data_IF_691342090812
#
_entry.id   IF_691342090812
#
_cell.length_a   1.000
_cell.length_b   1.000
_cell.length_c   1.000
_cell.angle_alpha   90.00
_cell.angle_beta   90.00
_cell.angle_gamma   90.00
#
_symmetry.space_group_name_H-M   'P 1'
#
loop_
_entity.id
_entity.type
_entity.pdbx_description
1 polymer ?
#
# COMPACT_ATOMS: atom_id res chain seq x y z
N UNK A 1 -1.59 37.66 57.78
CA UNK A 1 -0.95 37.34 56.90
C UNK A 1 -1.52 37.34 55.67
N UNK A 2 -1.62 38.58 54.94
CA UNK A 2 -2.14 38.91 53.83
C UNK A 2 -1.60 37.80 52.90
N UNK A 3 -2.08 37.12 51.95
CA UNK A 3 -2.03 36.19 50.74
C UNK A 3 -2.39 37.20 49.83
N UNK A 4 -1.34 37.70 48.68
CA UNK A 4 -1.43 38.14 47.67
C UNK A 4 -1.59 37.18 46.53
N UNK A 5 -3.08 37.39 46.13
CA UNK A 5 -3.34 36.72 44.76
C UNK A 5 -2.87 37.33 43.65
N UNK A 6 -1.63 36.91 42.99
CA UNK A 6 -1.32 37.71 41.67
C UNK A 6 -1.98 36.37 40.75
N UNK A 7 -3.04 37.60 40.04
CA UNK A 7 -3.62 37.35 38.78
C UNK A 7 -2.76 37.34 37.55
N UNK A 8 -3.17 36.75 36.95
CA UNK A 8 -2.52 35.92 35.57
C UNK A 8 -2.49 37.30 34.43
N UNK A 9 -2.03 37.80 33.93
CA UNK A 9 -1.54 38.97 32.88
C UNK A 9 -2.63 38.40 31.67
N UNK A 10 -2.95 39.56 30.90
CA UNK A 10 -3.48 39.36 29.76
C UNK A 10 -2.76 38.41 28.64
N UNK A 11 -1.32 39.32 28.56
CA UNK A 11 -0.09 39.12 27.80
C UNK A 11 0.26 37.47 27.95
N UNK A 12 0.10 36.98 29.38
CA UNK A 12 0.40 35.37 29.07
C UNK A 12 -0.31 34.41 28.61
N UNK A 13 -1.78 34.95 28.93
CA UNK A 13 -3.04 34.39 28.71
C UNK A 13 -3.32 34.25 26.99
N UNK A 14 -2.82 35.64 26.46
CA UNK A 14 -2.89 35.12 24.87
C UNK A 14 -1.80 34.75 24.37
N UNK A 15 -0.18 34.91 24.96
CA UNK A 15 0.76 34.37 24.75
C UNK A 15 0.32 32.76 24.31
N UNK A 16 -0.30 32.30 25.29
CA UNK A 16 -0.36 30.51 25.63
C UNK A 16 -1.50 30.20 24.41
N UNK A 17 -2.38 30.90 24.33
CA UNK A 17 -3.76 30.27 23.21
C UNK A 17 -2.77 30.54 21.50
N UNK A 18 -1.97 31.29 21.57
CA UNK A 18 -1.17 31.44 20.29
C UNK A 18 -0.18 29.86 19.99
N UNK A 19 0.20 29.36 21.14
CA UNK A 19 0.83 28.69 20.63
C UNK A 19 0.29 27.74 20.64
N UNK A 20 -0.86 27.07 21.96
CA UNK A 20 -1.51 26.01 21.53
C UNK A 20 -2.14 26.20 20.11
N UNK A 21 -2.48 27.16 19.94
CA UNK A 21 -3.00 27.21 18.25
C UNK A 21 -2.16 27.08 17.16
N UNK A 22 -0.85 26.97 17.40
CA UNK A 22 0.36 26.61 16.30
C UNK A 22 0.72 25.29 16.93
N UNK A 23 0.62 24.41 17.69
CA UNK A 23 1.12 23.35 17.91
C UNK A 23 -0.29 22.29 17.74
N UNK A 24 -1.43 22.85 17.94
CA UNK A 24 -2.73 22.36 17.23
C UNK A 24 -2.51 22.20 15.97
N UNK A 25 -2.46 22.58 15.15
CA UNK A 25 -1.95 23.44 13.54
C UNK A 25 -0.95 22.35 12.85
N UNK A 26 -0.13 21.95 13.74
CA UNK A 26 1.09 21.07 13.41
C UNK A 26 0.72 19.76 13.07
N UNK A 27 -0.06 19.61 14.19
CA UNK A 27 -0.41 17.85 14.71
C UNK A 27 -1.50 17.58 12.99
N UNK A 28 -1.95 18.40 12.99
CA UNK A 28 -3.12 18.36 12.16
C UNK A 28 -2.35 18.04 10.93
N UNK A 29 -1.17 18.21 10.46
CA UNK A 29 -0.91 18.30 9.37
C UNK A 29 0.39 16.96 9.14
N UNK A 30 0.61 16.16 10.50
CA UNK A 30 0.98 14.88 10.37
C UNK A 30 0.19 13.80 10.06
N UNK A 31 -1.29 14.44 10.30
CA UNK A 31 -2.61 12.91 10.33
C UNK A 31 -2.42 12.94 8.86
N UNK A 32 -2.32 13.20 7.99
CA UNK A 32 -2.59 13.36 6.71
C UNK A 32 -2.57 11.61 6.24
N UNK A 33 -1.60 11.11 6.47
CA UNK A 33 -1.30 9.63 5.75
C UNK A 33 -1.31 8.70 6.09
N UNK A 34 -1.47 8.57 7.79
CA UNK A 34 -1.51 7.34 8.27
C UNK A 34 -2.79 6.69 8.45
N UNK A 35 -3.72 7.31 8.36
CA UNK A 35 -5.48 7.02 8.60
C UNK A 35 -5.41 5.65 7.21
N UNK A 36 -5.37 5.86 6.56
CA UNK A 36 -5.31 4.83 5.68
C UNK A 36 -4.77 3.54 5.44
N UNK A 37 -3.92 3.43 6.02
CA UNK A 37 -2.97 2.49 6.49
C UNK A 37 -3.29 1.86 7.74
N UNK A 38 -3.68 2.69 8.92
CA UNK A 38 -4.71 1.90 10.30
C UNK A 38 -5.68 2.05 9.94
N UNK A 39 -6.35 2.07 9.08
CA UNK A 39 -8.14 1.75 8.68
C UNK A 39 -7.29 0.15 7.64
N UNK A 40 -6.81 -0.14 7.04
CA UNK A 40 -6.42 -1.40 6.42
C UNK A 40 -5.82 -2.16 7.46
N UNK A 41 -5.29 -1.84 8.07
CA UNK A 41 -4.76 -2.94 9.16
C UNK A 41 -5.61 -3.11 10.41
N UNK A 42 -6.36 -1.98 10.54
CA UNK A 42 -7.61 -2.69 11.81
C UNK A 42 -8.63 -3.40 10.58
N UNK A 43 -8.98 -3.44 9.71
CA UNK A 43 -9.63 -4.12 8.49
C UNK A 43 -9.24 -5.06 8.66
N UNK A 44 -7.40 -6.04 8.40
CA UNK A 44 -7.01 -7.00 8.79
C UNK A 44 -7.26 -8.20 10.22
N UNK A 45 -7.00 -6.86 11.11
CA UNK A 45 -6.86 -7.90 12.33
C UNK A 45 -8.74 -7.81 12.72
N UNK A 46 -9.76 -7.22 12.23
CA UNK A 46 -11.09 -7.54 12.14
C UNK A 46 -11.56 -8.67 11.44
N UNK A 47 -11.04 -9.14 9.75
CA UNK A 47 -11.32 -10.25 9.52
C UNK A 47 -10.63 -11.70 10.28
N UNK A 48 -9.46 -11.33 10.36
CA UNK A 48 -9.02 -12.62 11.30
C UNK A 48 -9.35 -12.84 12.52
N UNK A 49 -10.18 -11.91 13.67
CA UNK A 49 -10.77 -11.81 14.52
C UNK A 49 -12.25 -12.94 14.36
N UNK A 50 -12.84 -12.19 13.32
CA UNK A 50 -14.13 -13.05 12.31
C UNK A 50 -13.77 -14.19 12.35
N UNK A 51 -12.83 -14.87 11.98
CA UNK A 51 -12.27 -16.15 11.58
C UNK A 51 -12.05 -16.98 12.83
N UNK A 52 -11.25 -16.57 14.00
CA UNK A 52 -10.99 -16.87 15.01
C UNK A 52 -12.25 -17.16 15.93
N UNK A 53 -13.10 -16.27 15.57
CA UNK A 53 -14.60 -15.92 16.79
C UNK A 53 -15.12 -17.30 16.25
N UNK A 54 -15.43 -17.03 14.95
CA UNK A 54 -16.25 -18.96 14.21
C UNK A 54 -15.66 -19.61 14.80
N UNK A 55 -14.06 -20.15 14.71
CA UNK A 55 -13.80 -21.43 14.92
C UNK A 55 -13.86 -21.74 16.72
N UNK A 56 -13.66 -20.35 17.93
CA UNK A 56 -13.61 -20.84 18.85
C UNK A 56 -15.23 -21.04 19.05
N UNK A 57 -16.44 -20.82 18.32
CA UNK A 57 -17.80 -20.90 18.38
C UNK A 57 -18.38 -22.10 17.91
N UNK A 58 -17.50 -22.73 17.02
CA UNK A 58 -17.67 -23.95 16.47
C UNK A 58 -17.23 -25.05 17.63
N UNK A 59 -15.97 -24.99 18.08
CA UNK A 59 -15.53 -25.79 19.02
C UNK A 59 -16.15 -25.96 19.77
N UNK A 60 -16.63 -24.86 20.40
CA UNK A 60 -17.62 -25.09 21.78
C UNK A 60 -18.82 -25.38 21.38
N UNK A 61 -18.85 -24.90 20.70
CA UNK A 61 -20.88 -25.93 19.98
C UNK A 61 -20.81 -27.43 19.19
N UNK A 62 -19.23 -27.88 19.13
CA UNK A 62 -19.35 -29.27 18.59
C UNK A 62 -19.92 -29.32 16.95
N UNK A 63 -19.91 -27.89 16.79
CA UNK A 63 -20.48 -27.94 14.93
C UNK A 63 -18.65 -27.88 14.24
N UNK A 64 -19.11 -28.33 12.55
CA UNK A 64 -17.92 -28.08 11.64
C UNK A 64 -18.11 -27.63 10.20
N UNK A 65 -17.40 -27.12 9.85
CA UNK A 65 -17.52 -26.32 8.65
C UNK A 65 -19.00 -26.90 8.00
N UNK A 66 -18.93 -28.29 7.40
CA UNK A 66 -20.07 -28.53 6.88
C UNK A 66 -21.68 -28.29 7.62
N UNK A 67 -21.56 -28.31 8.88
CA UNK A 67 -22.76 -28.38 9.60
C UNK A 67 -23.24 -26.66 9.82
N UNK A 68 -22.15 -26.06 9.73
CA UNK A 68 -22.18 -24.01 10.40
C UNK A 68 -21.06 -23.62 9.49
N UNK A 69 -21.27 -22.86 8.73
CA UNK A 69 -20.52 -22.13 7.51
C UNK A 69 -20.24 -20.62 8.45
N UNK A 70 -19.20 -19.78 7.56
CA UNK A 70 -18.99 -18.93 8.03
C UNK A 70 -19.75 -17.76 7.47
N UNK A 71 -20.83 -17.95 6.73
CA UNK A 71 -21.67 -17.56 5.96
C UNK A 71 -22.93 -17.17 6.92
N UNK A 72 -23.12 -18.60 7.54
CA UNK A 72 -24.67 -18.40 8.59
C UNK A 72 -23.87 -17.79 9.69
N UNK A 73 -22.53 -17.91 10.37
CA UNK A 73 -21.87 -17.12 11.30
C UNK A 73 -22.19 -15.45 11.20
N UNK A 74 -22.09 -15.12 9.69
CA UNK A 74 -21.98 -13.55 9.19
C UNK A 74 -23.42 -13.25 9.11
N UNK A 75 -24.54 -13.93 9.00
CA UNK A 75 -26.04 -13.49 8.53
C UNK A 75 -26.32 -13.74 10.02
N UNK A 76 -25.98 -14.78 10.96
CA UNK A 76 -26.04 -14.84 12.81
C UNK A 76 -25.75 -13.58 12.99
N UNK A 77 -25.18 -12.70 12.43
CA UNK A 77 -24.37 -11.33 13.38
C UNK A 77 -23.25 -11.95 14.72
N UNK A 78 -22.76 -13.05 14.51
CA UNK A 78 -21.36 -13.24 14.84
C UNK A 78 -21.97 -13.93 16.17
N UNK A 79 -22.85 -14.35 16.37
CA UNK A 79 -23.64 -15.30 17.28
C UNK A 79 -23.28 -14.35 18.88
N UNK A 80 -23.05 -13.15 19.20
CA UNK A 80 -22.67 -11.94 20.18
C UNK A 80 -21.18 -12.24 20.40
N UNK A 81 -20.49 -12.85 19.47
CA UNK A 81 -18.64 -13.22 20.16
C UNK A 81 -18.12 -12.36 19.60
N UNK A 82 -18.27 -11.09 18.74
CA UNK A 82 -18.34 -10.00 18.37
C UNK A 82 -19.48 -8.43 18.25
N UNK A 83 -18.96 -7.82 18.94
CA UNK A 83 -19.74 -6.24 18.55
C UNK A 83 -20.05 -6.39 17.72
N UNK A 84 -21.21 -5.80 17.36
CA UNK A 84 -21.68 -5.55 15.91
C UNK A 84 -21.03 -4.34 15.32
N UNK A 85 -20.74 -3.40 16.32
CA UNK A 85 -19.93 -2.41 15.94
C UNK A 85 -18.31 -2.36 15.61
N UNK A 86 -18.12 -3.55 15.66
CA UNK A 86 -16.36 -3.91 15.81
C UNK A 86 -16.25 -4.45 14.27
N UNK A 87 -17.63 -5.52 14.00
CA UNK A 87 -17.34 -5.98 13.22
C UNK A 87 -18.01 -5.08 11.78
N UNK A 88 -17.44 -3.62 10.99
CA UNK A 88 -17.81 -3.30 10.36
C UNK A 88 -15.72 -2.50 9.85
N UNK A 89 -16.10 -2.69 8.85
CA UNK A 89 -14.93 -2.34 8.18
C UNK A 89 -13.97 -0.91 8.74
N UNK A 90 -13.22 -0.52 9.30
CA UNK A 90 -12.76 1.17 9.24
C UNK A 90 -13.27 2.22 8.38
N UNK A 91 -12.84 1.59 6.94
CA UNK A 91 -13.35 2.32 5.66
C UNK A 91 -14.82 2.48 5.56
N UNK A 92 -15.84 1.91 6.15
CA UNK A 92 -17.28 1.66 5.65
C UNK A 92 -17.50 0.43 5.06
N UNK A 93 -16.74 -0.60 4.89
CA UNK A 93 -16.90 -1.43 4.15
C UNK A 93 -17.58 -2.95 4.75
N UNK A 94 -18.40 -3.63 4.08
CA UNK A 94 -18.63 -4.92 5.04
C UNK A 94 -17.59 -6.00 4.75
N UNK A 95 -18.29 -6.99 5.32
CA UNK A 95 -17.72 -8.33 5.61
C UNK A 95 -18.55 -9.58 5.03
N UNK A 96 -17.71 -10.33 4.48
CA UNK A 96 -18.86 -11.14 3.30
C UNK A 96 -17.79 -12.63 3.94
N UNK A 97 -18.41 -13.91 3.24
CA UNK A 97 -17.99 -15.17 3.42
C UNK A 97 -16.98 -15.24 2.18
N UNK A 98 -16.20 -15.59 2.01
CA UNK A 98 -14.88 -16.77 1.22
C UNK A 98 -14.55 -17.93 1.18
N UNK A 99 -14.53 -18.49 0.55
CA UNK A 99 -13.55 -19.72 0.85
C UNK A 99 -11.86 -19.75 -0.40
N UNK A 100 -10.88 -19.78 -0.02
CA UNK A 100 -9.67 -19.95 -0.59
C UNK A 100 -8.63 -21.30 -0.32
N UNK A 101 -8.75 -22.21 -0.98
CA UNK A 101 -7.98 -23.42 -1.12
C UNK A 101 -8.71 -24.18 -0.19
N UNK A 102 -9.70 -24.36 -0.34
CA UNK A 102 -10.76 -25.44 1.00
C UNK A 102 -11.07 -24.68 2.07
N UNK A 103 -10.44 -23.37 2.52
CA UNK A 103 -10.46 -22.53 3.49
C UNK A 103 -11.40 -21.41 3.88
N UNK A 104 -12.00 -21.11 4.72
CA UNK A 104 -13.23 -20.24 5.03
C UNK A 104 -12.40 -18.89 5.18
N UNK A 105 -12.57 -17.98 4.59
CA UNK A 105 -12.00 -16.84 4.47
C UNK A 105 -13.12 -15.52 4.59
N UNK A 106 -12.32 -14.40 5.26
CA UNK A 106 -13.45 -13.26 5.65
C UNK A 106 -13.08 -12.13 4.42
N UNK A 107 -13.78 -11.64 3.58
CA UNK A 107 -13.82 -10.92 2.80
C UNK A 107 -14.37 -9.51 3.22
N UNK A 108 -13.37 -8.51 2.73
CA UNK A 108 -14.46 -7.10 2.91
C UNK A 108 -14.69 -6.45 1.62
N UNK A 109 -15.75 -5.49 1.41
CA UNK A 109 -15.93 -4.80 0.23
C UNK A 109 -15.56 -4.07 -0.09
N UNK A 110 -14.02 -3.78 0.44
CA UNK A 110 -13.24 -2.51 0.42
C UNK A 110 -11.48 -3.14 0.76
N UNK A 111 -11.10 -3.56 1.71
CA UNK A 111 -9.90 -3.74 1.63
C UNK A 111 -9.64 -5.84 1.21
N UNK A 112 -10.56 -6.65 0.57
CA UNK A 112 -10.36 -7.78 0.44
C UNK A 112 -10.62 -8.25 -0.52
N UNK A 113 -10.04 -9.27 -1.49
CA UNK A 113 -10.25 -9.91 -2.79
C UNK A 113 -11.05 -11.28 -2.49
N UNK A 114 -11.55 -11.53 -3.65
CA UNK A 114 -12.92 -12.98 -3.39
C UNK A 114 -12.05 -14.38 -4.50
N UNK A 115 -12.07 -14.98 -3.83
CA UNK A 115 -11.48 -16.40 -3.93
C UNK A 115 -12.41 -17.63 -4.90
N UNK A 116 -11.48 -17.75 -6.43
CA UNK A 116 -12.16 -18.02 -7.21
C UNK A 116 -11.64 -17.50 -8.55
N UNK A 117 -10.94 -16.29 -8.30
CA UNK A 117 -9.52 -16.59 -9.34
C UNK A 117 -8.23 -16.41 -8.36
N UNK A 118 -7.16 -16.73 -9.08
CA UNK A 118 -6.03 -16.18 -8.34
C UNK A 118 -6.28 -14.62 -8.16
N UNK A 119 -4.98 -14.19 -7.74
CA UNK A 119 -5.55 -12.63 -7.44
C UNK A 119 -5.89 -11.83 -9.12
N UNK A 120 -6.99 -11.10 -8.82
CA UNK A 120 -7.70 -10.58 -9.84
C UNK A 120 -8.50 -9.92 -9.34
N UNK A 121 -8.47 -8.47 -10.01
CA UNK A 121 -6.65 -7.95 -10.48
C UNK A 121 -7.01 -6.41 -9.14
N UNK A 122 -5.35 -6.42 -8.94
CA UNK A 122 -4.43 -6.12 -8.90
C UNK A 122 -3.34 -6.22 -8.15
N UNK A 123 -3.24 -7.12 -7.91
CA UNK A 123 -1.92 -7.65 -6.89
C UNK A 123 -0.45 -7.65 -8.03
N UNK A 124 0.18 -6.81 -7.91
CA UNK A 124 1.27 -6.52 -8.62
C UNK A 124 2.04 -8.02 -8.09
N UNK A 125 2.12 -8.36 -9.57
CA UNK A 125 2.93 -9.60 -9.68
C UNK A 125 4.05 -9.88 -8.78
N UNK A 126 4.77 -10.31 -7.82
CA UNK A 126 5.83 -10.37 -6.79
C UNK A 126 5.91 -10.28 -5.61
N UNK A 127 5.07 -8.78 -5.65
CA UNK A 127 5.00 -8.37 -4.49
C UNK A 127 4.35 -8.99 -3.14
N UNK A 128 3.73 -10.33 -3.23
CA UNK A 128 3.21 -11.22 -2.41
C UNK A 128 4.02 -12.42 -2.20
N UNK A 129 5.16 -12.37 -2.44
CA UNK A 129 6.10 -13.33 -2.73
C UNK A 129 7.04 -13.70 -1.13
N UNK A 130 6.94 -12.77 -0.44
CA UNK A 130 7.64 -12.62 0.83
C UNK A 130 7.25 -12.03 2.14
N UNK A 131 5.77 -12.25 2.40
CA UNK A 131 5.27 -12.26 3.60
C UNK A 131 4.14 -11.57 3.70
N UNK A 132 3.80 -11.05 2.68
CA UNK A 132 2.59 -9.97 3.21
C UNK A 132 1.61 -9.82 1.87
N UNK A 133 0.62 -9.59 1.73
CA UNK A 133 -0.97 -9.66 1.07
C UNK A 133 -0.34 -9.24 -0.52
N UNK A 134 1.04 -8.52 -0.81
CA UNK A 134 0.76 -7.87 -1.80
C UNK A 134 0.73 -6.10 -1.80
N UNK A 135 1.39 -5.87 -2.95
CA UNK A 135 0.61 -4.31 -3.10
C UNK A 135 -0.70 -4.23 -4.37
N UNK A 136 -1.47 -3.90 -4.48
CA UNK A 136 -2.55 -3.62 -5.29
C UNK A 136 -2.65 -2.46 -6.25
N UNK A 137 -2.23 -2.35 -7.60
CA UNK A 137 -2.77 -1.03 -8.41
C UNK A 137 -4.20 -0.52 -8.19
N UNK A 138 -4.26 0.46 -7.31
CA UNK A 138 -5.62 0.57 -7.39
C UNK A 138 -6.29 1.67 -7.71
N UNK A 139 -5.21 2.62 -8.63
CA UNK A 139 -5.51 3.72 -9.63
C UNK A 139 -6.03 3.17 -11.28
N UNK A 140 -7.00 4.25 -11.71
CA UNK A 140 -8.03 3.71 -12.48
C UNK A 140 -6.53 4.75 -13.81
N UNK A 141 -5.97 3.86 -15.04
CA UNK A 141 -5.33 4.76 -15.82
C UNK A 141 -6.16 5.94 -16.12
N UNK A 142 -7.46 6.16 -16.23
CA UNK A 142 -8.55 6.67 -16.97
C UNK A 142 -8.33 8.19 -16.38
N UNK A 143 -8.36 7.97 -15.06
CA UNK A 143 -8.47 9.22 -14.27
C UNK A 143 -7.42 10.05 -14.57
N UNK A 144 -6.09 9.45 -15.04
CA UNK A 144 -5.06 10.56 -15.23
C UNK A 144 -4.90 11.29 -16.07
N UNK A 145 -6.13 11.13 -16.64
CA UNK A 145 -6.51 11.49 -18.18
C UNK A 145 -6.81 13.25 -17.67
N UNK A 146 -6.55 14.33 -17.62
CA UNK A 146 -7.30 15.32 -17.18
C UNK A 146 -7.70 16.66 -18.18
N UNK A 147 -7.44 16.00 -19.45
CA UNK A 147 -8.20 16.94 -20.50
C UNK A 147 -7.89 16.03 -21.63
N UNK A 148 -8.28 16.20 -23.04
CA UNK A 148 -8.47 15.79 -24.76
C UNK A 148 -6.62 15.06 -24.95
N UNK A 149 -5.93 15.89 -24.97
CA UNK A 149 -4.59 16.01 -25.16
C UNK A 149 -3.38 15.95 -24.02
N UNK A 150 -3.82 15.41 -22.49
CA UNK A 150 -2.82 16.20 -21.09
C UNK A 150 -3.03 14.87 -20.16
N UNK A 151 -2.38 14.00 -19.65
CA UNK A 151 -2.08 13.49 -18.69
C UNK A 151 -1.30 13.82 -17.54
N UNK A 152 -1.78 13.32 -15.65
CA UNK A 152 -0.96 13.88 -14.85
C UNK A 152 -1.28 12.77 -13.78
N UNK A 153 -0.23 12.70 -12.82
CA UNK A 153 -0.25 11.72 -11.92
C UNK A 153 0.96 11.84 -10.81
N UNK A 154 0.67 11.02 -9.86
CA UNK A 154 1.26 11.57 -8.42
C UNK A 154 2.27 10.58 -8.06
N UNK A 155 4.00 10.29 -7.42
CA UNK A 155 4.50 9.53 -7.39
C UNK A 155 3.76 8.59 -6.26
N UNK A 156 3.66 7.91 -6.21
CA UNK A 156 3.22 6.10 -5.51
C UNK A 156 1.99 6.12 -6.30
N UNK A 157 1.21 6.47 -7.13
CA UNK A 157 -0.15 6.03 -7.80
C UNK A 157 0.75 4.77 -8.59
N UNK A 158 -0.50 3.50 -8.79
CA UNK A 158 -0.21 2.46 -9.11
C UNK A 158 -1.47 1.85 -9.86
N UNK A 159 -1.23 1.30 -11.11
CA UNK A 159 -1.84 1.56 -12.11
C UNK A 159 -2.09 0.18 -13.01
N UNK A 160 -3.29 0.06 -13.31
CA UNK A 160 -3.33 -1.30 -14.34
C UNK A 160 -3.77 -1.09 -15.47
N UNK A 161 -3.01 -1.61 -16.31
CA UNK A 161 -3.71 -1.04 -17.74
C UNK A 161 -3.19 -2.38 -19.00
N UNK A 162 -4.22 -3.01 -19.22
CA UNK A 162 -4.13 -3.95 -20.60
C UNK A 162 -3.36 -5.03 -19.46
N UNK A 163 -3.87 -5.66 -17.99
CA UNK A 163 -2.83 -6.75 -17.24
C UNK A 163 -1.67 -6.19 -17.24
N UNK A 164 -1.07 -5.27 -17.54
CA UNK A 164 0.09 -4.65 -17.06
C UNK A 164 0.16 -3.47 -15.98
N UNK A 165 1.11 -3.64 -15.09
CA UNK A 165 1.29 -2.96 -13.47
C UNK A 165 2.00 -1.99 -13.79
N UNK A 166 1.90 -0.82 -13.33
CA UNK A 166 2.89 0.34 -13.57
C UNK A 166 2.72 1.18 -12.17
N UNK A 167 3.78 1.61 -11.53
CA UNK A 167 3.93 2.90 -10.67
C UNK A 167 4.67 4.36 -11.01
N UNK A 168 3.82 5.59 -10.60
CA UNK A 168 4.52 6.74 -10.78
C UNK A 168 5.30 6.65 -9.80
N UNK A 169 6.78 7.11 -10.46
CA UNK A 169 8.12 7.14 -9.32
C UNK A 169 8.45 8.42 -8.93
N UNK A 170 7.60 9.04 -9.76
CA UNK A 170 7.72 11.03 -9.85
C UNK A 170 6.59 11.45 -9.96
N UNK A 171 5.91 12.20 -9.28
CA UNK A 171 5.06 13.35 -9.54
C UNK A 171 5.02 14.16 -11.25
N UNK A 172 4.37 13.75 -11.85
CA UNK A 172 4.23 14.50 -13.26
C UNK A 172 2.90 15.22 -13.70
N UNK A 173 2.87 16.19 -13.93
CA UNK A 173 1.75 16.89 -14.27
C UNK A 173 1.84 17.86 -15.81
N UNK A 174 0.54 17.87 -16.55
CA UNK A 174 0.54 18.61 -17.59
C UNK A 174 1.26 17.71 -19.04
N UNK A 175 1.28 16.60 -18.58
CA UNK A 175 1.86 15.49 -20.22
C UNK A 175 1.20 15.50 -21.05
N UNK A 176 1.65 16.23 -22.00
CA UNK A 176 1.12 16.46 -23.19
C UNK A 176 1.32 15.86 -24.45
N UNK A 177 -0.15 14.99 -25.15
CA UNK A 177 0.27 13.92 -25.68
C UNK A 177 -0.51 14.21 -26.74
N UNK A 178 -0.09 13.85 -28.39
CA UNK A 178 -0.58 13.74 -29.45
C UNK A 178 -1.98 12.82 -29.96
N UNK A 179 -1.96 11.75 -29.65
CA UNK A 179 -2.85 10.62 -29.84
C UNK A 179 -2.77 9.62 -29.10
N UNK A 180 -1.47 9.20 -28.57
CA UNK A 180 -1.16 7.88 -27.43
C UNK A 180 -0.84 8.32 -26.00
N UNK A 181 -2.01 8.20 -25.24
CA UNK A 181 -1.99 8.02 -24.02
C UNK A 181 -1.37 7.09 -23.27
N UNK A 182 -1.62 5.83 -24.03
CA UNK A 182 -1.27 4.39 -23.23
C UNK A 182 -0.04 4.96 -22.27
N UNK A 183 0.16 3.80 -21.86
CA UNK A 183 1.58 4.28 -20.08
C UNK A 183 2.13 2.69 -20.73
N UNK A 184 1.89 2.16 -21.79
CA UNK A 184 3.23 1.25 -22.44
C UNK A 184 4.70 2.26 -22.71
N UNK A 185 5.63 1.38 -21.92
CA UNK A 185 6.92 1.74 -22.06
C UNK A 185 7.36 2.23 -23.58
N UNK A 186 7.11 3.04 -23.86
CA UNK A 186 7.89 3.60 -25.26
C UNK A 186 8.88 4.95 -25.60
N UNK A 187 9.86 4.79 -26.56
CA UNK A 187 11.03 5.92 -26.75
C UNK A 187 10.51 6.66 -26.83
N UNK A 188 9.55 6.94 -28.00
CA UNK A 188 8.84 8.42 -28.38
C UNK A 188 8.09 9.11 -26.77
N UNK A 189 7.91 8.73 -25.87
CA UNK A 189 7.18 8.84 -25.04
C UNK A 189 7.66 9.14 -23.80
N UNK A 190 8.84 10.53 -23.66
CA UNK A 190 10.04 10.71 -22.53
C UNK A 190 9.34 10.52 -20.82
N UNK A 191 8.00 10.29 -20.99
CA UNK A 191 7.45 10.29 -19.47
C UNK A 191 7.54 8.73 -19.21
N UNK A 192 7.52 7.61 -19.89
CA UNK A 192 7.71 6.37 -20.03
C UNK A 192 8.77 5.89 -20.06
N UNK A 193 9.45 6.16 -20.78
CA UNK A 193 10.89 5.84 -20.95
C UNK A 193 12.23 5.97 -19.79
N UNK A 194 12.89 5.23 -19.91
CA UNK A 194 14.03 4.93 -19.61
C UNK A 194 14.98 6.19 -18.83
N UNK A 195 14.69 6.82 -19.80
CA UNK A 195 15.13 8.31 -19.46
C UNK A 195 15.12 9.06 -18.33
N UNK A 196 13.31 9.27 -18.09
CA UNK A 196 12.67 9.69 -17.09
C UNK A 196 12.12 8.85 -15.98
N UNK A 197 12.64 9.23 -14.59
CA UNK A 197 12.01 8.46 -13.60
C UNK A 197 10.39 8.24 -13.11
N UNK A 198 9.68 8.92 -13.93
CA UNK A 198 8.01 9.32 -14.35
C UNK A 198 7.31 7.71 -14.06
N UNK A 199 7.48 7.07 -15.12
CA UNK A 199 6.40 6.03 -14.84
C UNK A 199 7.49 4.45 -15.08
N UNK A 200 7.06 3.89 -14.13
CA UNK A 200 7.69 2.24 -14.27
C UNK A 200 6.72 1.48 -14.68
N UNK A 201 6.90 0.28 -15.79
CA UNK A 201 6.49 -1.05 -15.52
C UNK A 201 6.89 -1.83 -14.80
N UNK A 202 6.07 -2.54 -13.84
CA UNK A 202 6.82 -3.80 -13.20
C UNK A 202 6.51 -4.90 -14.16
N UNK A 203 8.32 -5.74 -13.95
CA UNK A 203 8.79 -6.80 -14.95
C UNK A 203 7.66 -8.32 -14.25
N UNK A 204 7.03 -8.34 -13.07
CA UNK A 204 7.12 -9.24 -12.36
C UNK A 204 8.27 -10.58 -11.84
N UNK A 205 9.44 -10.24 -12.11
CA UNK A 205 10.80 -10.51 -11.21
C UNK A 205 10.53 -9.75 -9.69
N UNK A 206 10.51 -10.90 -8.90
CA UNK A 206 10.78 -10.58 -7.74
C UNK A 206 11.87 -11.31 -7.15
N UNK A 207 13.13 -10.61 -6.02
CA UNK A 207 13.93 -11.49 -5.35
C UNK A 207 14.26 -10.44 -3.88
N UNK A 208 14.08 -11.64 -2.95
CA UNK A 208 14.85 -11.58 -1.77
C UNK A 208 15.82 -10.90 -1.59
N UNK A 209 16.57 -9.81 -0.98
CA UNK A 209 17.80 -9.36 -0.51
C UNK A 209 18.83 -10.30 -0.58
N UNK A 210 18.29 -11.45 0.85
CA UNK A 210 19.05 -12.22 1.50
C UNK A 210 19.38 -13.73 0.34
N UNK A 211 18.54 -13.46 -1.05
CA UNK A 211 18.73 -14.84 -1.04
C UNK A 211 19.60 -14.13 -2.65
N UNK A 212 20.04 -12.82 -3.24
CA UNK A 212 21.17 -12.45 -4.53
C UNK A 212 22.17 -12.86 -3.90
N UNK A 213 23.44 -12.89 -4.95
CA UNK A 213 24.85 -12.63 -4.80
C UNK A 213 25.12 -11.63 -5.09
N UNK A 214 26.34 -11.28 -4.90
CA UNK A 214 26.81 -9.76 -5.68
C UNK A 214 27.42 -10.76 -7.18
N UNK A 215 26.85 -9.13 -7.99
CA UNK A 215 26.72 -9.35 -9.26
C UNK A 215 25.58 -9.94 -9.53
N UNK A 216 24.45 -9.70 -8.73
CA UNK A 216 22.81 -10.14 -9.75
C UNK A 216 22.56 -8.68 -10.10
N UNK A 217 21.71 -8.86 -11.02
CA UNK A 217 21.71 -7.79 -11.81
C UNK A 217 19.91 -7.74 -11.90
N UNK A 218 19.55 -6.09 -11.34
CA UNK A 218 18.20 -5.56 -11.46
C UNK A 218 17.95 -5.31 -12.63
N UNK A 219 16.88 -5.12 -13.57
CA UNK A 219 16.22 -4.34 -14.57
C UNK A 219 15.57 -3.59 -14.20
N UNK A 220 14.98 -2.34 -14.94
CA UNK A 220 13.97 -1.32 -14.20
C UNK A 220 12.59 -2.41 -14.11
N UNK A 221 11.65 -2.29 -13.55
CA UNK A 221 10.61 -2.80 -13.28
C UNK A 221 10.53 -4.10 -12.17
N UNK A 222 12.12 -4.82 -12.36
CA UNK A 222 12.23 -5.68 -11.32
C UNK A 222 11.89 -5.17 -9.34
N UNK A 223 11.57 -6.13 -8.40
CA UNK A 223 11.43 -6.09 -7.41
C UNK A 223 12.32 -6.30 -6.30
N UNK A 224 12.87 -6.21 -5.71
CA UNK A 224 13.60 -6.17 -4.66
C UNK A 224 12.68 -6.46 -3.10
N UNK A 225 12.73 -7.30 -2.21
CA UNK A 225 12.20 -7.16 -1.04
C UNK A 225 13.49 -7.10 -0.16
N UNK A 226 13.35 -6.21 0.52
CA UNK A 226 14.45 -5.87 1.38
C UNK A 226 13.89 -4.99 3.18
N UNK A 227 14.35 -5.73 4.02
CA UNK A 227 13.87 -5.38 5.34
C UNK A 227 12.23 -4.93 5.50
N UNK A 228 11.68 -5.93 5.23
CA UNK A 228 10.14 -6.11 5.48
C UNK A 228 9.37 -4.87 4.15
N UNK A 229 9.83 -4.71 3.28
CA UNK A 229 9.53 -3.41 2.59
C UNK A 229 10.16 -3.70 0.82
N UNK A 230 9.02 -3.68 0.11
CA UNK A 230 9.39 -3.80 -1.44
C UNK A 230 9.73 -2.49 -1.85
N UNK A 231 10.48 -2.68 -3.48
CA UNK A 231 11.29 -1.92 -3.82
C UNK A 231 11.52 -2.09 -5.62
N UNK A 232 11.01 -1.04 -6.04
CA UNK A 232 11.17 -1.56 -7.49
C UNK A 232 12.41 -0.24 -7.97
N UNK A 233 13.10 -1.27 -8.68
CA UNK A 233 14.33 -0.97 -9.53
C UNK A 233 13.67 0.41 -10.74
N UNK A 234 14.11 1.68 -10.74
CA UNK A 234 13.94 2.60 -11.46
C UNK A 234 15.25 2.61 -12.17
N UNK A 235 16.28 2.28 -11.84
CA UNK A 235 17.61 2.32 -12.74
C UNK A 235 17.56 3.04 -13.80
N UNK A 236 17.97 4.29 -14.10
CA UNK A 236 18.24 4.96 -15.85
C UNK A 236 19.57 4.92 -16.30
N UNK A 237 19.30 5.41 -17.64
CA UNK A 237 20.66 5.25 -18.35
C UNK A 237 21.01 4.27 -18.91
N UNK A 238 22.62 4.45 -19.32
CA UNK A 238 23.25 3.80 -20.39
C UNK A 238 23.25 2.01 -20.00
N UNK A 239 23.56 1.84 -18.54
CA UNK A 239 23.22 0.54 -18.49
C UNK A 239 21.64 -0.01 -17.93
N UNK A 240 20.52 0.72 -17.70
CA UNK A 240 19.34 0.16 -17.69
C UNK A 240 19.18 -0.70 -16.64
N UNK A 241 20.20 -0.65 -15.88
CA UNK A 241 19.87 -2.09 -15.04
C UNK A 241 20.80 -1.45 -13.31
N UNK A 242 20.84 -2.17 -12.49
CA UNK A 242 21.18 -2.22 -11.34
C UNK A 242 22.36 -3.44 -10.59
N UNK A 243 23.20 -3.21 -10.77
CA UNK A 243 24.21 -4.34 -10.45
C UNK A 243 24.40 -4.42 -8.56
N UNK A 244 23.77 -5.55 -7.99
CA UNK A 244 24.31 -5.75 -6.83
C UNK A 244 25.25 -5.89 -6.05
N UNK A 245 26.07 -5.45 -5.13
CA UNK A 245 27.66 -5.29 -4.28
C UNK A 245 26.97 -5.98 -3.17
N UNK A 246 27.48 -6.96 -2.37
CA UNK A 246 27.33 -6.96 -1.24
C UNK A 246 28.41 -7.29 -0.50
N UNK A 247 29.18 -6.46 0.21
CA UNK A 247 30.56 -6.98 0.78
C UNK A 247 30.49 -7.01 2.82
N UNK A 248 31.42 -7.07 3.08
CA UNK A 248 31.50 -7.43 4.47
C UNK A 248 31.22 -5.99 5.36
N UNK A 249 31.89 -5.34 4.85
CA UNK A 249 31.79 -3.38 5.47
C UNK A 249 30.95 -2.59 4.66
N UNK A 250 30.41 -3.33 3.34
CA UNK A 250 29.45 -2.56 2.59
C UNK A 250 28.87 -2.88 1.91
N UNK A 251 27.12 -2.39 1.78
CA UNK A 251 26.35 -3.19 0.57
C UNK A 251 25.84 -2.06 -0.14
N UNK A 252 25.81 -2.12 -1.20
CA UNK A 252 24.53 -1.21 -1.97
C UNK A 252 23.17 -1.36 -2.43
N UNK A 253 22.44 -1.51 -0.54
CA UNK A 253 21.35 -1.69 -0.13
C UNK A 253 20.40 -0.34 -0.77
N UNK A 254 18.97 -0.80 -1.31
CA UNK A 254 18.13 0.56 -1.35
C UNK A 254 17.81 1.70 -0.42
N UNK A 255 18.51 1.52 0.97
CA UNK A 255 18.62 2.62 2.20
C UNK A 255 19.60 3.25 2.37
N UNK A 256 20.68 3.37 1.58
CA UNK A 256 21.45 3.93 1.46
C UNK A 256 21.64 4.80 0.32
N UNK A 257 21.84 6.12 0.48
CA UNK A 257 21.99 7.40 -0.34
C UNK A 257 22.55 7.26 -1.77
N UNK A 258 23.87 6.43 -1.82
CA UNK A 258 24.62 6.07 -2.81
C UNK A 258 23.72 5.18 -3.92
N UNK A 259 23.01 4.22 -3.86
CA UNK A 259 22.20 3.45 -4.42
C UNK A 259 20.57 4.13 -4.30
N UNK A 260 20.13 4.71 -3.48
CA UNK A 260 18.39 4.88 -3.49
C UNK A 260 18.01 5.71 -4.70
N UNK A 261 18.81 6.21 -5.81
CA UNK A 261 18.61 6.79 -6.90
C UNK A 261 17.88 5.36 -8.24
N UNK A 262 18.44 4.01 -7.71
CA UNK A 262 18.03 3.26 -8.50
C UNK A 262 16.69 2.28 -8.02
N UNK A 263 15.90 2.95 -6.67
CA UNK A 263 15.12 2.17 -5.97
C UNK A 263 13.94 3.23 -5.87
N UNK A 264 12.89 2.41 -6.10
CA UNK A 264 11.69 3.10 -5.32
C UNK A 264 10.67 2.62 -4.50
N UNK A 265 10.59 2.92 -3.00
CA UNK A 265 9.88 2.26 -2.36
C UNK A 265 8.56 1.81 -2.40
N UNK A 266 7.77 0.39 -2.63
CA UNK A 266 6.28 0.97 -2.61
C UNK A 266 5.61 1.34 -1.73
N UNK A 267 6.08 1.11 -0.72
CA UNK A 267 4.78 1.78 0.85
C UNK A 267 5.35 3.24 0.98
N UNK A 268 5.89 4.05 -0.06
CA UNK A 268 5.94 5.44 0.14
C UNK A 268 5.19 6.56 -0.33
#
# INVERSE_FOLDING_TARGET
MIKTNKGFSFVELLTVIIIIGILAGFLYLLMGSSDDKAKREACYGNRVSIILALDTYRFSSGLSKENYTLQNFINDKYKDTISNNEATCPSGGVYSAGEENGKEIVICSIHSVTPGGGPSGNVIPGTDLFGGDGYTALDDWEETIIGEHSISFNIGQKFLYEGKYYVATETLSNIYYLTDHDPEMNTSKWWTTKANGGLVQFTGVSKNWDEIETGYRFYRGDILYYNGDYYVCKAQGYTGYFDVIKGQYWSNTPDLSGSEWAWYKLSS
#
